data_IF_166152877929
#
_entry.id   IF_166152877929
#
_cell.length_a   1.000
_cell.length_b   1.000
_cell.length_c   1.000
_cell.angle_alpha   90.00
_cell.angle_beta   90.00
_cell.angle_gamma   90.00
#
_symmetry.space_group_name_H-M   'P 1'
#
loop_
_entity.id
_entity.type
_entity.pdbx_description
1 polymer ?
#
# COMPACT_ATOMS: atom_id res chain seq x y z
N UNK A 1 -10.18 1.22 -15.25
CA UNK A 1 -9.52 0.51 -14.50
C UNK A 1 -8.31 1.07 -14.26
N UNK A 2 -7.98 0.96 -12.93
CA UNK A 2 -6.94 1.56 -12.03
C UNK A 2 -5.71 1.14 -12.78
N UNK A 3 -5.31 0.06 -13.24
CA UNK A 3 -4.12 -0.25 -14.10
C UNK A 3 -3.71 0.55 -15.22
N UNK A 4 -4.98 1.13 -15.68
CA UNK A 4 -4.74 2.20 -17.01
C UNK A 4 -3.89 4.13 -16.26
N UNK A 5 -4.84 4.19 -15.32
CA UNK A 5 -4.02 5.34 -14.56
C UNK A 5 -2.69 5.42 -14.23
N UNK A 6 -2.88 4.30 -13.19
CA UNK A 6 -1.28 3.91 -12.74
C UNK A 6 0.07 3.86 -14.16
N UNK A 7 -0.18 2.65 -15.04
CA UNK A 7 0.40 3.62 -15.93
C UNK A 7 0.67 4.66 -16.88
N UNK A 8 -0.21 5.44 -16.73
CA UNK A 8 -0.04 6.84 -17.47
C UNK A 8 0.69 8.02 -16.21
N UNK A 9 0.86 7.69 -15.21
CA UNK A 9 1.07 8.19 -13.91
C UNK A 9 2.64 8.07 -13.85
N UNK A 10 2.99 7.07 -14.91
CA UNK A 10 4.72 6.97 -14.64
C UNK A 10 5.27 6.33 -13.63
N UNK A 11 5.02 5.55 -12.75
CA UNK A 11 5.70 5.37 -11.60
C UNK A 11 6.71 3.43 -11.88
N UNK A 12 7.92 3.51 -12.23
CA UNK A 12 8.63 2.54 -12.56
C UNK A 12 8.49 1.73 -11.38
N UNK A 13 7.73 1.90 -9.93
CA UNK A 13 6.74 1.08 -9.15
C UNK A 13 5.89 0.03 -9.33
N UNK A 14 5.22 0.56 -10.80
CA UNK A 14 4.01 -0.65 -10.51
C UNK A 14 4.59 -1.79 -10.65
N UNK A 15 5.70 -2.25 -11.01
CA UNK A 15 6.22 -4.13 -11.06
C UNK A 15 5.82 -4.10 -9.66
N UNK A 16 5.94 -3.70 -8.48
CA UNK A 16 5.48 -4.30 -6.56
C UNK A 16 3.96 -3.98 -6.65
N UNK A 17 2.88 -3.43 -7.38
CA UNK A 17 1.64 -3.97 -7.15
C UNK A 17 1.27 -5.17 -7.18
N UNK A 18 0.51 -5.74 -6.27
CA UNK A 18 -0.32 -6.71 -6.18
C UNK A 18 -1.73 -6.06 -6.34
N UNK A 19 -2.85 -6.82 -7.23
CA UNK A 19 -3.87 -6.67 -7.48
C UNK A 19 -5.30 -7.55 -7.09
N UNK A 20 -5.86 -6.92 -6.17
CA UNK A 20 -7.10 -7.75 -5.66
C UNK A 20 -8.31 -7.97 -6.95
N UNK A 21 -8.27 -7.05 -7.97
CA UNK A 21 -9.33 -7.38 -9.59
C UNK A 21 -9.51 -8.77 -9.39
N UNK A 22 -8.92 -9.60 -9.53
CA UNK A 22 -9.27 -11.13 -10.52
C UNK A 22 -10.11 -11.75 -9.46
N UNK A 23 -9.63 -11.31 -7.99
CA UNK A 23 -10.49 -11.73 -7.08
C UNK A 23 -12.15 -10.51 -6.15
N UNK A 24 -12.67 -10.34 -6.93
CA UNK A 24 -13.45 -9.01 -6.63
C UNK A 24 -12.88 -8.31 -6.15
N UNK A 25 -11.68 -7.86 -5.52
CA UNK A 25 -11.32 -7.00 -4.49
C UNK A 25 -10.65 -5.83 -5.47
N UNK A 26 -10.94 -4.83 -5.59
CA UNK A 26 -11.05 -3.33 -6.54
C UNK A 26 -10.02 -2.82 -6.02
N UNK A 27 -9.00 -3.27 -5.47
CA UNK A 27 -8.01 -2.60 -4.42
C UNK A 27 -6.07 -2.96 -4.99
N UNK A 28 -5.65 -2.14 -4.95
CA UNK A 28 -4.30 -2.36 -5.34
C UNK A 28 -3.31 -2.33 -4.16
N UNK A 29 -2.32 -3.46 -3.81
CA UNK A 29 -1.55 -4.01 -2.39
C UNK A 29 -0.05 -3.41 -3.05
N UNK A 30 0.54 -2.81 -1.88
CA UNK A 30 1.82 -2.23 -2.38
C UNK A 30 2.50 -2.14 -0.70
N UNK A 31 3.87 -2.45 -0.72
CA UNK A 31 4.34 -2.10 0.62
C UNK A 31 5.74 -1.68 0.26
N UNK A 32 6.29 -0.44 0.86
CA UNK A 32 6.71 0.46 0.34
C UNK A 32 8.09 0.97 1.79
N UNK A 33 9.23 1.37 1.45
CA UNK A 33 9.97 2.62 2.57
C UNK A 33 9.42 4.05 2.47
N UNK A 34 8.87 4.44 3.43
CA UNK A 34 8.76 5.87 3.36
C UNK A 34 9.28 6.69 4.80
N UNK A 35 9.41 7.60 5.02
CA UNK A 35 9.65 8.48 6.12
C UNK A 35 8.47 8.64 6.69
N UNK A 36 7.39 9.05 5.90
CA UNK A 36 5.98 9.08 6.38
C UNK A 36 4.51 8.70 6.24
N UNK A 37 3.67 8.74 6.92
CA UNK A 37 2.33 8.24 5.73
C UNK A 37 1.97 8.95 4.89
N UNK A 38 1.66 10.25 5.07
CA UNK A 38 2.14 11.43 4.10
C UNK A 38 2.99 11.08 2.63
N UNK A 39 4.24 11.27 2.83
CA UNK A 39 5.14 10.60 2.17
C UNK A 39 4.91 9.45 1.19
N UNK A 40 4.38 7.75 1.85
CA UNK A 40 4.05 6.55 1.23
C UNK A 40 2.63 7.25 0.23
N UNK A 41 1.86 7.92 0.52
CA UNK A 41 0.60 8.62 0.07
C UNK A 41 0.82 8.88 -1.41
N UNK A 42 2.29 9.68 -1.49
CA UNK A 42 2.50 10.55 -2.30
C UNK A 42 3.11 9.33 -3.86
N UNK A 43 3.06 8.02 -3.27
CA UNK A 43 3.23 7.24 -4.39
C UNK A 43 2.08 6.87 -5.36
N UNK A 44 1.37 6.91 -4.68
CA UNK A 44 -0.26 6.58 -5.32
C UNK A 44 -0.36 7.83 -6.06
N UNK A 45 -0.90 7.70 -7.38
CA UNK A 45 -1.43 8.78 -8.05
C UNK A 45 -2.88 9.40 -7.81
N UNK A 46 -2.72 10.79 -7.39
CA UNK A 46 -3.53 12.19 -6.95
C UNK A 46 -5.06 11.39 -7.01
N UNK A 47 -5.44 11.00 -7.96
CA UNK A 47 -7.38 10.64 -8.41
C UNK A 47 -6.98 9.22 -7.26
N UNK A 48 -6.28 8.84 -6.60
CA UNK A 48 -6.45 8.17 -5.96
C UNK A 48 -6.57 8.23 -4.15
N UNK A 49 -5.53 9.14 -4.33
CA UNK A 49 -5.03 9.54 -2.49
C UNK A 49 -6.36 9.51 -1.94
N UNK A 50 -7.02 10.24 -1.49
CA UNK A 50 -8.05 10.27 -0.92
C UNK A 50 -8.84 8.95 -0.32
N UNK A 51 -8.60 7.99 -1.41
CA UNK A 51 -9.05 6.72 -1.35
C UNK A 51 -7.86 5.77 -0.69
N UNK A 52 -6.92 6.06 -0.71
CA UNK A 52 -5.82 5.08 -0.07
C UNK A 52 -5.71 4.55 1.62
N UNK A 53 -5.66 4.06 2.04
CA UNK A 53 -5.30 3.62 3.07
C UNK A 53 -3.77 3.38 2.94
N UNK A 54 -2.95 4.35 4.57
CA UNK A 54 -1.35 3.90 4.28
C UNK A 54 -1.65 3.41 6.08
N UNK A 55 -1.00 2.36 5.70
CA UNK A 55 -0.46 1.79 7.18
C UNK A 55 0.45 1.52 7.55
N UNK A 56 1.82 1.60 8.66
CA UNK A 56 3.04 1.31 9.27
C UNK A 56 2.55 0.13 9.12
N UNK A 57 3.99 -0.51 8.30
CA UNK A 57 3.23 -2.43 9.21
C UNK A 57 5.12 -2.51 10.18
N UNK A 58 4.54 -3.62 10.69
CA UNK A 58 5.50 -3.60 12.05
C UNK A 58 5.92 -5.51 11.99
N UNK A 59 7.33 -5.30 12.10
CA UNK A 59 7.81 -7.00 12.62
C UNK A 59 6.97 -7.28 14.06
N UNK A 60 6.28 -8.65 14.43
CA UNK A 60 6.91 -9.08 15.44
C UNK A 60 7.89 -10.13 15.57
N UNK A 61 7.94 -10.11 16.27
CA UNK A 61 9.02 -11.66 16.88
C UNK A 61 8.05 -12.68 17.01
N UNK A 62 8.32 -13.70 16.08
CA UNK A 62 7.46 -15.11 16.37
C UNK A 62 7.23 -15.27 17.71
N UNK A 63 8.74 -15.59 18.52
CA UNK A 63 8.90 -16.41 19.37
C UNK A 63 8.06 -15.56 20.29
N UNK A 64 7.57 -14.19 20.40
CA UNK A 64 6.88 -13.58 21.49
C UNK A 64 5.70 -13.29 21.15
N UNK A 65 4.88 -14.17 22.52
CA UNK A 65 3.46 -13.92 22.23
C UNK A 65 2.48 -12.99 22.57
N UNK A 66 3.26 -11.70 22.86
CA UNK A 66 2.85 -10.17 23.48
C UNK A 66 3.35 -9.57 22.44
N UNK A 67 1.65 -9.17 22.38
CA UNK A 67 1.10 -7.83 21.47
C UNK A 67 1.86 -6.46 22.09
N UNK A 68 2.34 -5.87 22.14
CA UNK A 68 2.70 -4.32 22.90
C UNK A 68 1.10 -3.71 23.14
N UNK A 69 0.46 -4.19 21.88
CA UNK A 69 -0.83 -2.71 22.22
C UNK A 69 -2.21 -3.73 22.32
N UNK A 70 -2.11 -5.02 22.52
CA UNK A 70 -3.18 -5.68 22.83
C UNK A 70 -2.81 -6.61 24.15
N UNK A 71 -2.85 -5.74 25.58
CA UNK A 71 -3.06 -6.41 26.77
C UNK A 71 -4.21 -7.15 26.93
#
# INVERSE_FOLDING_TARGET
MAVKQFRKYNSGFLTHFEWGCMDNDHTAYVIIEAESHENARMAVPPVFREKTRVVKLTYFDPMKTEDPFHK
#
